data_IF_439228061846
#
_entry.id   IF_439228061846
#
_cell.length_a   1.000
_cell.length_b   1.000
_cell.length_c   1.000
_cell.angle_alpha   90.00
_cell.angle_beta   90.00
_cell.angle_gamma   90.00
#
_symmetry.space_group_name_H-M   'P 1'
#
loop_
_entity.id
_entity.type
_entity.pdbx_description
1 polymer ?
#
# COMPACT_ATOMS: atom_id res chain seq x y z
N UNK A 1 11.70 11.15 5.55
CA UNK A 1 11.07 11.31 6.90
C UNK A 1 11.30 10.66 7.60
N UNK A 2 11.90 11.24 8.79
CA UNK A 2 12.26 10.37 9.85
C UNK A 2 11.15 10.28 10.67
N UNK A 3 11.21 8.25 10.75
CA UNK A 3 10.35 7.72 11.53
C UNK A 3 10.51 6.88 12.98
N UNK A 4 9.95 7.90 13.89
CA UNK A 4 10.46 7.04 15.23
C UNK A 4 10.28 5.60 15.56
N UNK A 5 9.24 4.90 14.52
CA UNK A 5 8.77 3.54 14.60
C UNK A 5 9.09 3.11 13.40
N UNK A 6 9.57 1.93 13.10
CA UNK A 6 9.56 1.39 11.48
C UNK A 6 8.13 1.13 11.06
N UNK A 7 7.68 1.74 9.94
CA UNK A 7 6.10 1.29 9.05
C UNK A 7 5.89 0.20 9.56
N UNK A 8 4.63 -0.66 9.35
CA UNK A 8 4.08 -2.14 9.78
C UNK A 8 3.09 -2.22 8.35
N UNK A 9 2.86 -3.58 7.85
CA UNK A 9 2.54 -3.98 7.16
C UNK A 9 1.13 -4.30 7.85
N UNK A 10 0.08 -3.94 7.66
CA UNK A 10 -1.38 -4.01 8.38
C UNK A 10 -2.15 -5.30 7.66
N UNK A 11 -2.26 -5.30 6.65
CA UNK A 11 -3.12 -6.15 5.96
C UNK A 11 -3.40 -5.52 4.28
N UNK A 12 -3.52 -6.17 3.25
CA UNK A 12 -3.91 -6.56 2.44
C UNK A 12 -5.66 -7.06 2.18
N UNK A 13 -6.06 -5.96 1.68
CA UNK A 13 -7.50 -6.46 1.22
C UNK A 13 -7.83 -6.24 0.14
N UNK A 14 -8.96 -7.59 -0.54
CA UNK A 14 -9.64 -7.39 -1.93
C UNK A 14 -10.95 -7.10 -1.96
N UNK A 15 -11.49 -7.06 -0.99
CA UNK A 15 -13.15 -6.21 -0.62
C UNK A 15 -12.74 -5.46 0.41
N UNK A 16 -13.59 -4.19 0.40
CA UNK A 16 -13.66 -2.59 1.24
C UNK A 16 -14.32 -3.02 2.30
N UNK A 17 -15.06 -4.43 2.40
CA UNK A 17 -15.34 -5.13 3.86
C UNK A 17 -14.18 -5.21 4.73
N UNK A 18 -13.67 -5.91 3.92
CA UNK A 18 -12.17 -6.72 5.06
C UNK A 18 -11.40 -5.37 5.47
N UNK A 19 -11.64 -4.21 5.08
CA UNK A 19 -11.32 -2.50 5.65
C UNK A 19 -10.41 -2.82 6.81
N UNK A 20 -9.33 -2.84 7.73
CA UNK A 20 -9.32 -2.55 9.07
C UNK A 20 -10.18 -1.29 9.36
N UNK A 21 -10.06 -1.30 10.64
CA UNK A 21 -10.97 0.13 11.14
C UNK A 21 -10.10 1.00 11.17
N UNK A 22 -10.57 2.42 10.63
CA UNK A 22 -9.82 3.66 10.65
C UNK A 22 -9.02 3.76 12.12
N UNK A 23 -7.92 4.23 11.81
CA UNK A 23 -6.70 4.52 13.13
C UNK A 23 -5.52 5.81 12.80
N UNK A 24 -6.62 6.96 12.55
CA UNK A 24 -5.71 8.19 12.45
C UNK A 24 -6.24 8.36 11.31
N UNK A 25 -5.24 9.65 10.58
CA UNK A 25 -5.01 9.98 8.89
C UNK A 25 -4.72 8.91 7.74
N UNK A 26 -5.42 8.75 7.15
CA UNK A 26 -5.57 7.48 5.87
C UNK A 26 -4.94 8.52 4.42
N UNK A 27 -3.99 8.24 3.99
CA UNK A 27 -3.77 8.45 2.64
C UNK A 27 -3.26 7.65 1.53
N UNK A 28 -4.32 7.67 0.42
CA UNK A 28 -4.40 6.75 -0.20
C UNK A 28 -3.36 7.07 -1.20
N UNK A 29 -2.87 6.40 -2.09
CA UNK A 29 -2.04 6.06 -2.62
C UNK A 29 -2.76 5.40 -4.10
N UNK A 30 -2.99 6.05 -5.25
CA UNK A 30 -3.22 6.20 -6.65
C UNK A 30 -2.26 5.91 -7.81
N UNK A 31 -2.68 4.98 -9.09
CA UNK A 31 -1.74 5.22 -10.34
C UNK A 31 -1.55 4.43 -11.24
N UNK A 32 -1.73 4.95 -12.28
CA UNK A 32 -1.56 3.62 -13.64
C UNK A 32 -0.79 2.37 -13.05
N UNK A 33 0.23 2.65 -12.92
CA UNK A 33 1.32 1.59 -12.65
C UNK A 33 1.39 0.99 -11.24
N UNK A 34 1.34 -0.52 -10.92
CA UNK A 34 1.82 -0.80 -9.75
C UNK A 34 2.93 -0.66 -9.51
N UNK A 35 3.82 -1.24 -10.22
CA UNK A 35 5.56 -1.31 -9.88
C UNK A 35 6.22 0.61 -9.76
N UNK A 36 5.58 1.90 -10.27
CA UNK A 36 5.57 2.55 -9.70
C UNK A 36 5.61 3.61 -8.38
N UNK A 37 3.93 3.14 -7.84
CA UNK A 37 3.51 3.22 -6.76
C UNK A 37 4.07 2.72 -5.66
N UNK A 38 4.40 1.08 -5.83
CA UNK A 38 5.57 0.50 -5.05
C UNK A 38 6.78 0.93 -4.69
N UNK A 39 7.39 1.37 -5.31
CA UNK A 39 8.87 1.64 -5.41
C UNK A 39 8.66 3.61 -4.98
N UNK A 40 7.65 4.16 -5.25
CA UNK A 40 7.45 5.08 -4.56
C UNK A 40 7.28 5.31 -2.76
N UNK A 41 6.30 4.18 -2.76
CA UNK A 41 6.34 3.70 -0.80
C UNK A 41 7.21 3.28 -0.06
N UNK A 42 7.84 2.02 -1.00
CA UNK A 42 9.41 1.67 -0.61
C UNK A 42 10.37 2.71 -0.53
N UNK A 43 10.10 3.72 -1.06
CA UNK A 43 11.11 4.90 -0.81
C UNK A 43 11.09 5.70 -0.10
N UNK A 44 9.41 6.24 0.40
CA UNK A 44 9.80 7.22 1.12
C UNK A 44 9.18 6.58 2.27
N UNK A 45 9.09 5.52 2.54
CA UNK A 45 8.78 4.59 4.14
C UNK A 45 10.32 4.59 4.14
N UNK A 46 11.23 3.97 3.08
CA UNK A 46 12.68 3.95 3.48
C UNK A 46 12.80 2.49 3.52
N UNK A 47 11.74 2.06 3.53
CA UNK A 47 11.47 0.21 3.73
C UNK A 47 11.92 -0.51 2.60
N UNK A 48 13.12 -0.83 2.24
CA UNK A 48 13.63 -2.26 0.98
C UNK A 48 12.77 -3.12 1.70
N UNK A 49 12.24 -3.49 0.92
CA UNK A 49 10.80 -4.97 -0.07
C UNK A 49 10.12 -5.04 0.71
N UNK A 50 9.09 -3.56 1.81
CA UNK A 50 8.18 -3.96 2.39
C UNK A 50 6.64 -4.14 1.20
N UNK A 51 6.85 -3.50 0.00
CA UNK A 51 5.93 -3.53 -1.01
C UNK A 51 5.81 -5.18 -1.59
N UNK A 52 5.13 -5.75 -0.89
CA UNK A 52 4.54 -7.11 -2.07
C UNK A 52 4.18 -7.16 -3.58
N UNK A 53 5.15 -6.92 -4.09
CA UNK A 53 5.23 -7.09 -5.92
C UNK A 53 4.55 -7.79 -5.82
N UNK A 54 2.51 -8.62 -5.80
CA UNK A 54 2.29 -9.80 -5.81
C UNK A 54 3.18 -10.76 -7.26
N UNK A 55 3.20 -11.97 -6.93
CA UNK A 55 4.23 -12.70 -7.83
C UNK A 55 3.14 -13.46 -8.84
N UNK A 56 2.32 -12.97 -8.62
CA UNK A 56 1.13 -13.93 -9.95
C UNK A 56 0.50 -12.73 -10.61
N UNK A 57 0.75 -13.06 -11.60
CA UNK A 57 0.22 -12.12 -13.25
C UNK A 57 -1.24 -12.27 -13.20
N UNK A 58 -1.70 -10.77 -13.04
CA UNK A 58 -3.29 -10.63 -13.68
C UNK A 58 -4.38 -10.71 -12.10
N UNK A 59 -3.82 -10.96 -10.47
CA UNK A 59 -4.47 -11.15 -9.85
C UNK A 59 -4.38 -10.49 -8.61
N UNK A 60 -3.70 -9.24 -9.15
CA UNK A 60 -3.79 -8.36 -7.22
C UNK A 60 -4.19 -6.73 -7.71
N UNK A 61 -5.56 -6.48 -7.53
CA UNK A 61 -6.17 -5.30 -6.99
C UNK A 61 -6.52 -5.18 -5.76
N UNK A 62 -5.34 -5.88 -4.58
CA UNK A 62 -5.88 -5.67 -3.52
C UNK A 62 -4.94 -4.08 -2.71
N UNK A 63 -5.70 -3.38 -2.46
CA UNK A 63 -5.52 -2.45 -1.69
C UNK A 63 -4.68 -2.73 0.06
N UNK A 64 -2.95 -1.99 0.07
CA UNK A 64 -2.21 -2.57 1.07
C UNK A 64 -2.38 -1.75 2.06
N UNK A 65 -2.63 -1.70 3.37
CA UNK A 65 -2.39 -0.69 4.56
C UNK A 65 -1.30 -1.10 5.10
N UNK A 66 -0.51 0.23 5.28
CA UNK A 66 0.72 0.28 6.08
C UNK A 66 0.64 1.62 7.30
N UNK A 67 0.97 1.22 8.50
CA UNK A 67 0.85 1.97 9.38
C UNK A 67 2.17 2.81 9.83
N UNK A 68 2.06 3.58 9.55
CA UNK A 68 3.79 4.79 9.99
C UNK A 68 3.48 5.08 11.90
N UNK A 69 4.67 5.24 12.22
CA UNK A 69 4.42 6.24 13.50
C UNK A 69 3.26 5.58 13.95
N UNK A 70 2.45 4.81 14.34
CA UNK A 70 0.86 4.71 14.69
C UNK A 70 0.28 6.03 14.98
N UNK A 71 0.96 6.80 14.17
CA UNK A 71 -0.02 8.23 13.66
C UNK A 71 -1.12 8.28 12.10
N UNK A 72 -0.57 7.87 11.45
CA UNK A 72 -1.04 7.56 10.24
C UNK A 72 -0.94 6.26 9.05
N UNK A 73 -2.03 6.05 8.49
CA UNK A 73 -2.06 5.13 7.48
C UNK A 73 -2.10 5.41 5.89
N UNK A 74 -0.89 4.52 5.74
CA UNK A 74 -0.76 4.46 4.21
C UNK A 74 -1.68 3.89 3.67
N UNK A 75 -2.29 3.62 2.36
CA UNK A 75 -3.28 2.72 1.89
C UNK A 75 -2.70 2.63 0.11
N UNK A 76 -2.49 0.99 -0.39
CA UNK A 76 -1.35 1.37 -1.66
C UNK A 76 -2.66 0.93 -2.46
N UNK A 77 -3.83 1.51 -3.16
CA UNK A 77 -4.63 1.30 -3.82
C UNK A 77 -3.99 0.25 -4.97
N UNK A 78 -5.32 -0.40 -5.57
CA UNK A 78 -4.77 -1.01 -7.01
C UNK A 78 -4.64 -0.07 -7.98
N UNK A 79 -3.55 -0.34 -8.96
CA UNK A 79 -3.38 0.83 -10.23
C UNK A 79 -4.43 0.52 -11.55
N UNK A 80 -5.39 1.68 -11.52
CA UNK A 80 -6.15 1.64 -12.55
C UNK A 80 -6.29 1.44 -14.13
N UNK A 81 -4.51 1.08 -14.35
CA UNK A 81 -4.05 1.09 -15.55
C UNK A 81 -3.63 -0.83 -16.25
N UNK A 82 -4.12 -1.81 -15.73
CA UNK A 82 -3.69 -3.11 -15.96
C UNK A 82 -4.79 -3.86 -16.08
N UNK A 83 -5.71 -3.07 -16.10
CA UNK A 83 -6.82 -3.90 -16.96
C UNK A 83 -6.59 -4.66 -18.25
N UNK A 84 -6.63 -6.09 -18.22
CA UNK A 84 -6.40 -6.74 -19.05
C UNK A 84 -7.29 -6.39 -20.17
N UNK A 85 -6.70 -5.66 -21.64
CA UNK A 85 -7.00 -5.92 -23.00
C UNK A 85 -6.90 -7.70 -23.28
#
# INVERSE_FOLDING_TARGET
>A
MKHDVAPQFVRAIDTFADAPRPAGTEFGIMGRSNSGKSSFISHALNMRGLARVSKKPGKTNSANFYRIDHKMVWVDLPGYGHART
#
